data_IF_388610215356
#
_entry.id   IF_388610215356
#
_cell.length_a   1.000
_cell.length_b   1.000
_cell.length_c   1.000
_cell.angle_alpha   90.00
_cell.angle_beta   90.00
_cell.angle_gamma   90.00
#
_symmetry.space_group_name_H-M   'P 1'
#
loop_
_entity.id
_entity.type
_entity.pdbx_description
1 polymer ?
#
# COMPACT_ATOMS: atom_id res chain seq x y z
N UNK A 1 -24.44 13.84 15.14
CA UNK A 1 -23.24 14.57 15.30
C UNK A 1 -21.93 14.11 15.81
N UNK A 2 -21.39 14.57 14.96
CA UNK A 2 -19.85 14.55 15.03
C UNK A 2 -19.37 14.63 16.65
N UNK A 3 -18.39 14.03 17.44
CA UNK A 3 -18.19 14.33 18.41
C UNK A 3 -17.43 15.36 18.14
N UNK A 4 -17.47 16.33 19.42
CA UNK A 4 -16.62 17.31 19.61
C UNK A 4 -15.25 17.18 20.63
N UNK A 5 -14.36 16.59 19.46
CA UNK A 5 -13.17 16.04 20.07
C UNK A 5 -12.71 17.28 20.55
N UNK A 6 -12.30 17.91 22.48
CA UNK A 6 -11.76 18.59 23.07
C UNK A 6 -10.47 18.32 22.01
N UNK A 7 -9.85 19.46 22.15
CA UNK A 7 -8.71 20.03 21.49
C UNK A 7 -7.34 19.01 22.13
N UNK A 8 -7.00 18.37 22.27
CA UNK A 8 -5.84 17.57 22.19
C UNK A 8 -4.47 17.97 21.45
N UNK A 9 -3.40 18.07 22.05
CA UNK A 9 -2.44 18.71 21.52
C UNK A 9 -1.63 18.27 20.44
N UNK A 10 -2.41 16.46 19.96
CA UNK A 10 -2.10 15.59 18.56
C UNK A 10 -2.58 15.72 17.59
N UNK A 11 -2.29 15.58 16.73
CA UNK A 11 -2.78 15.56 15.16
C UNK A 11 -2.49 14.50 14.15
N UNK A 12 -2.78 13.78 13.76
CA UNK A 12 -2.37 12.50 12.89
C UNK A 12 -2.38 13.14 11.00
N UNK A 13 -1.33 12.62 10.35
CA UNK A 13 -1.11 12.99 8.75
C UNK A 13 -1.32 11.69 8.97
N UNK A 14 -2.05 10.65 7.83
CA UNK A 14 -1.47 9.68 7.00
C UNK A 14 -1.74 9.80 5.47
N UNK A 15 -0.18 9.74 5.19
CA UNK A 15 0.23 9.82 3.18
C UNK A 15 -0.26 8.19 3.27
N UNK A 16 -0.98 8.32 1.85
CA UNK A 16 -0.66 7.24 1.28
C UNK A 16 -0.54 7.29 0.15
N UNK A 17 -0.13 6.67 -1.06
CA UNK A 17 -0.21 6.41 -2.01
C UNK A 17 -0.63 5.04 -2.94
N UNK A 18 -1.06 4.90 -3.84
CA UNK A 18 -1.28 3.42 -4.81
C UNK A 18 -0.54 2.47 -4.51
N UNK A 19 -1.27 1.52 -4.85
CA UNK A 19 -0.93 0.18 -4.11
C UNK A 19 -2.02 -0.35 -3.04
N UNK A 20 -1.49 -1.88 -3.00
CA UNK A 20 -2.44 -2.81 -1.87
C UNK A 20 -2.06 -2.36 -0.55
N UNK A 21 -1.40 -1.18 0.01
CA UNK A 21 -1.02 -0.69 1.38
C UNK A 21 -1.90 0.36 1.89
N UNK A 22 -2.44 1.01 1.30
CA UNK A 22 -3.27 2.12 1.26
C UNK A 22 -4.24 2.45 2.52
N UNK A 23 -5.09 1.23 2.25
CA UNK A 23 -6.16 0.74 3.40
C UNK A 23 -5.38 0.06 4.86
N UNK A 24 -4.50 -0.24 4.26
CA UNK A 24 -3.97 -1.12 6.08
C UNK A 24 -2.74 0.40 6.56
N UNK A 25 -2.35 1.13 5.69
CA UNK A 25 -1.99 2.34 6.54
C UNK A 25 -3.04 3.49 7.25
N UNK A 26 -4.42 3.72 6.53
CA UNK A 26 -5.56 4.15 7.29
C UNK A 26 -5.79 3.51 8.02
N UNK A 27 -5.80 2.45 8.12
CA UNK A 27 -6.80 1.79 9.23
C UNK A 27 -5.68 2.19 10.27
N UNK A 28 -4.82 1.21 10.36
CA UNK A 28 -3.69 2.10 11.51
C UNK A 28 -3.77 3.32 11.55
N UNK A 29 -3.78 4.44 11.25
CA UNK A 29 -4.12 5.69 11.56
C UNK A 29 -5.02 6.32 12.38
N UNK A 30 -6.19 5.59 11.77
CA UNK A 30 -7.43 5.00 12.74
C UNK A 30 -6.99 4.59 14.45
N UNK A 31 -6.97 3.67 14.22
CA UNK A 31 -6.72 3.28 15.63
C UNK A 31 -5.80 3.84 16.27
N UNK A 32 -4.84 4.49 15.97
CA UNK A 32 -3.57 5.83 16.39
C UNK A 32 -4.29 6.81 17.13
N UNK A 33 -5.17 7.39 16.28
CA UNK A 33 -5.96 9.09 16.00
C UNK A 33 -7.39 9.01 17.40
N UNK A 34 -7.78 7.66 17.12
CA UNK A 34 -9.31 7.31 17.76
C UNK A 34 -8.23 6.95 19.29
N UNK A 35 -6.99 6.24 19.64
CA UNK A 35 -6.63 5.77 20.90
C UNK A 35 -6.07 7.25 21.50
N UNK A 36 -5.53 8.05 20.56
CA UNK A 36 -5.17 9.42 21.40
C UNK A 36 -6.10 10.53 21.35
N UNK A 37 -7.76 10.18 20.84
CA UNK A 37 -8.79 10.88 20.44
C UNK A 37 -8.53 12.25 19.98
N UNK A 38 -7.70 12.21 18.74
CA UNK A 38 -7.02 13.34 18.23
C UNK A 38 -7.75 13.71 16.54
N UNK A 39 -7.85 14.84 16.11
CA UNK A 39 -7.53 14.83 14.33
C UNK A 39 -7.00 13.75 13.45
N UNK A 40 -7.55 13.29 12.54
CA UNK A 40 -7.29 12.45 11.59
C UNK A 40 -7.58 12.98 10.17
N UNK A 41 -6.41 13.40 9.44
CA UNK A 41 -6.26 14.15 7.98
C UNK A 41 -5.38 12.53 7.29
N UNK A 42 -6.08 12.28 5.71
CA UNK A 42 -5.39 11.29 5.10
C UNK A 42 -5.00 12.49 3.67
N UNK A 43 -4.06 12.03 3.39
CA UNK A 43 -2.83 12.60 2.32
C UNK A 43 -2.85 11.60 0.94
N UNK A 44 -3.18 12.18 -0.20
CA UNK A 44 -3.14 11.76 -1.34
C UNK A 44 -2.14 12.96 -2.19
N UNK A 45 -1.00 12.32 -2.78
CA UNK A 45 0.01 13.86 -3.76
C UNK A 45 0.11 12.86 -4.88
N UNK A 46 -0.71 13.26 -6.32
CA UNK A 46 -0.26 12.96 -7.16
C UNK A 46 0.26 14.15 -8.22
N UNK A 47 1.58 13.59 -9.07
CA UNK A 47 1.98 14.53 -9.84
C UNK A 47 1.14 15.08 -11.23
N UNK A 48 -0.33 14.10 -11.39
CA UNK A 48 -0.78 14.27 -12.22
C UNK A 48 -2.18 14.92 -12.07
N UNK A 49 -2.56 15.92 -13.18
CA UNK A 49 -4.47 15.89 -12.61
C UNK A 49 -5.07 15.44 -12.44
N UNK A 50 -6.25 15.20 -11.66
CA UNK A 50 -6.94 14.33 -10.64
C UNK A 50 -8.26 13.09 -12.17
N UNK A 51 -8.16 14.62 -12.82
CA UNK A 51 -9.21 13.81 -14.47
C UNK A 51 -8.10 13.34 -15.58
N UNK A 52 -7.01 13.43 -15.08
CA UNK A 52 -6.23 12.27 -16.12
C UNK A 52 -5.54 11.27 -15.63
N UNK A 53 -6.32 10.54 -13.98
CA UNK A 53 -5.66 9.37 -13.39
C UNK A 53 -6.60 8.57 -14.18
N UNK A 54 -5.55 7.44 -14.20
CA UNK A 54 -6.63 6.10 -14.62
C UNK A 54 -7.42 5.48 -13.94
N UNK A 55 -8.17 4.12 -14.47
CA UNK A 55 -9.49 4.07 -13.64
C UNK A 55 -8.77 2.74 -12.59
N UNK A 56 -7.61 2.97 -11.88
CA UNK A 56 -7.02 1.91 -11.08
C UNK A 56 -6.49 3.06 -9.47
N UNK A 57 -6.07 3.65 -10.23
CA UNK A 57 -5.59 5.16 -9.47
C UNK A 57 -6.91 5.54 -8.92
N UNK A 58 -7.86 5.78 -9.89
CA UNK A 58 -9.42 6.64 -9.59
C UNK A 58 -10.23 5.41 -8.21
N UNK A 59 -9.82 4.16 -8.50
CA UNK A 59 -10.62 2.72 -8.05
C UNK A 59 -9.97 3.04 -6.56
N UNK A 60 -8.87 3.13 -6.36
CA UNK A 60 -8.37 3.25 -4.87
C UNK A 60 -7.92 4.65 -4.06
N UNK A 61 -8.43 5.74 -4.65
CA UNK A 61 -8.84 6.83 -4.03
C UNK A 61 -10.19 7.04 -4.08
N UNK A 62 -11.13 6.03 -4.74
CA UNK A 62 -12.65 6.02 -4.03
C UNK A 62 -12.61 5.35 -2.90
N UNK A 63 -11.76 3.90 -2.31
CA UNK A 63 -11.94 3.03 -1.75
C UNK A 63 -11.42 3.57 -0.95
N UNK A 64 -10.09 4.23 -0.21
CA UNK A 64 -9.90 5.05 0.71
C UNK A 64 -10.97 6.34 1.30
N UNK A 65 -11.30 7.31 0.23
CA UNK A 65 -12.33 8.16 0.52
C UNK A 65 -14.01 7.15 1.63
N UNK A 66 -14.03 6.00 1.00
CA UNK A 66 -15.50 5.58 1.72
C UNK A 66 -14.38 4.85 2.84
N UNK A 67 -13.30 4.77 3.38
CA UNK A 67 -12.95 3.98 4.41
C UNK A 67 -12.40 5.46 4.83
N UNK A 68 -11.90 6.90 4.75
CA UNK A 68 -11.90 7.44 5.36
C UNK A 68 -13.10 8.40 6.23
N UNK A 69 -14.20 7.89 5.25
CA UNK A 69 -15.91 8.55 6.13
C UNK A 69 -16.28 7.27 6.83
N UNK A 70 -16.15 6.16 6.82
CA UNK A 70 -16.14 4.63 7.75
C UNK A 70 -15.28 5.32 9.20
N UNK A 71 -13.94 5.94 9.30
CA UNK A 71 -13.74 5.89 10.70
C UNK A 71 -13.67 7.64 10.85
N UNK A 72 -14.45 7.94 10.21
CA UNK A 72 -14.91 9.78 10.58
C UNK A 72 -13.40 10.29 10.59
N UNK A 73 -12.85 10.35 9.45
CA UNK A 73 -11.54 11.22 9.09
C UNK A 73 -12.03 12.54 9.38
N UNK A 74 -11.33 13.64 9.42
CA UNK A 74 -11.65 14.96 9.72
C UNK A 74 -11.27 15.61 8.27
N UNK A 75 -10.39 14.56 7.17
CA UNK A 75 -10.72 15.35 5.99
C UNK A 75 -9.51 14.61 5.20
N UNK A 76 -10.05 14.47 4.00
CA UNK A 76 -9.53 13.74 2.92
C UNK A 76 -8.72 14.63 1.92
N UNK A 77 -7.67 14.54 1.58
CA UNK A 77 -7.09 15.81 1.20
C UNK A 77 -6.16 15.15 -0.34
N UNK A 78 -6.68 15.88 -1.07
CA UNK A 78 -6.07 15.37 -2.99
C UNK A 78 -5.10 16.44 -3.10
N UNK A 79 -3.87 16.47 -3.21
CA UNK A 79 -2.84 17.50 -4.01
C UNK A 79 -2.33 16.70 -5.26
N UNK A 80 -3.09 17.47 -6.16
CA UNK A 80 -2.86 16.89 -7.97
C UNK A 80 -2.19 17.90 -8.55
N UNK A 81 -1.54 17.34 -9.58
CA UNK A 81 -0.94 18.60 -10.58
C UNK A 81 0.22 18.93 -9.90
N UNK A 82 0.77 18.29 -8.81
CA UNK A 82 2.03 18.85 -8.08
C UNK A 82 3.39 18.55 -8.30
N UNK A 83 4.15 19.72 -8.54
CA UNK A 83 5.39 19.35 -9.27
C UNK A 83 6.31 19.40 -8.26
N UNK A 84 6.14 20.38 -7.05
CA UNK A 84 6.89 20.12 -6.29
C UNK A 84 7.64 18.96 -5.70
N UNK A 85 8.05 18.79 -4.58
CA UNK A 85 8.91 17.58 -3.95
C UNK A 85 7.64 16.83 -3.07
N UNK A 86 7.34 15.77 -2.91
CA UNK A 86 6.43 15.28 -2.17
C UNK A 86 6.38 15.76 -0.40
N UNK A 87 7.73 15.59 0.05
CA UNK A 87 8.43 16.34 0.85
C UNK A 87 7.58 18.05 1.12
N UNK A 88 7.68 18.47 0.36
CA UNK A 88 6.92 20.45 0.29
C UNK A 88 5.60 20.26 0.77
N UNK A 89 5.20 19.38 0.17
CA UNK A 89 3.64 19.05 0.13
C UNK A 89 3.15 18.93 1.14
N UNK A 90 3.62 17.62 1.86
CA UNK A 90 3.34 16.89 3.29
C UNK A 90 3.69 18.24 4.55
N UNK A 91 5.22 18.72 4.19
CA UNK A 91 4.87 19.86 5.40
C UNK A 91 4.16 20.62 4.75
N UNK A 92 3.79 21.48 3.89
CA UNK A 92 2.37 21.97 3.66
C UNK A 92 1.25 21.93 4.76
N UNK A 93 1.23 20.74 3.69
CA UNK A 93 -0.32 19.99 4.52
C UNK A 93 0.14 19.78 6.01
N UNK A 94 1.19 19.67 6.94
CA UNK A 94 1.53 19.12 7.99
C UNK A 94 0.93 20.80 8.81
N UNK A 95 1.84 22.01 8.82
CA UNK A 95 2.01 22.98 8.81
C UNK A 95 0.30 23.52 8.98
N UNK A 96 -0.36 23.41 7.77
CA UNK A 96 -1.88 23.94 7.53
C UNK A 96 -2.80 23.01 8.22
N UNK A 97 -2.65 22.16 8.99
CA UNK A 97 -3.25 21.18 10.13
C UNK A 97 -3.05 21.24 11.24
N UNK A 98 -2.13 21.84 11.54
CA UNK A 98 -1.13 21.42 13.02
C UNK A 98 -0.59 19.96 13.45
N UNK A 99 -0.30 18.90 11.81
CA UNK A 99 -0.13 17.71 12.66
C UNK A 99 1.28 17.47 12.83
N UNK A 100 1.35 16.93 14.21
CA UNK A 100 1.91 16.30 15.28
C UNK A 100 2.31 14.95 15.29
N UNK A 101 1.87 14.25 14.57
CA UNK A 101 2.37 12.87 13.74
C UNK A 101 2.23 12.55 12.06
N UNK A 102 3.18 11.81 11.61
CA UNK A 102 2.55 11.80 10.10
C UNK A 102 3.01 9.86 10.31
N UNK A 103 1.94 9.49 9.58
CA UNK A 103 2.30 7.94 9.54
C UNK A 103 2.66 7.80 7.72
N UNK A 104 3.97 6.87 7.40
CA UNK A 104 3.89 6.22 6.17
C UNK A 104 4.42 5.32 6.06
N UNK A 105 3.96 4.52 4.97
CA UNK A 105 4.25 3.13 4.70
C UNK A 105 6.21 2.70 4.38
N UNK A 106 6.05 1.88 4.63
CA UNK A 106 7.95 1.48 4.35
C UNK A 106 8.22 1.38 2.98
N UNK A 107 7.00 0.82 2.21
CA UNK A 107 7.22 0.96 0.88
C UNK A 107 6.54 1.90 0.01
N UNK A 108 6.14 2.48 0.29
CA UNK A 108 5.65 4.19 -0.02
C UNK A 108 6.93 5.09 0.26
N UNK A 109 7.77 4.49 1.35
CA UNK A 109 9.09 4.86 0.89
C UNK A 109 9.90 4.78 -0.11
N UNK A 110 9.88 3.69 -0.43
CA UNK A 110 10.81 3.23 -1.53
C UNK A 110 10.28 3.91 -3.20
N UNK A 111 8.56 3.77 -3.00
CA UNK A 111 8.11 4.50 -4.32
C UNK A 111 8.47 6.13 -4.32
N UNK A 112 8.16 6.65 -3.53
CA UNK A 112 8.43 8.49 -3.34
C UNK A 112 9.54 8.58 -3.53
N UNK A 113 11.03 7.81 -2.99
CA UNK A 113 12.02 7.82 -3.37
C UNK A 113 12.69 7.99 -4.34
N UNK A 114 11.98 6.83 -5.36
CA UNK A 114 11.84 7.02 -6.82
C UNK A 114 10.91 8.22 -7.47
N UNK A 115 10.12 8.54 -7.07
CA UNK A 115 9.75 9.72 -7.38
C UNK A 115 10.40 11.08 -7.65
N UNK A 116 10.67 10.97 -5.53
CA UNK A 116 11.81 11.99 -5.04
C UNK A 116 13.20 11.97 -5.75
N UNK A 117 14.29 12.80 -5.79
CA UNK A 117 15.75 12.58 -6.15
C UNK A 117 16.30 12.61 -4.86
N UNK A 118 15.96 11.88 -3.87
CA UNK A 118 16.80 11.54 -2.47
C UNK A 118 15.60 11.02 -2.01
N UNK A 119 15.87 11.11 -0.34
CA UNK A 119 15.44 10.48 0.58
C UNK A 119 14.26 11.11 1.02
N UNK A 120 12.60 10.68 0.93
CA UNK A 120 11.57 11.34 1.15
C UNK A 120 12.25 11.52 2.67
N UNK A 121 12.60 10.40 3.75
CA UNK A 121 12.18 10.66 5.28
C UNK A 121 13.20 12.07 5.52
N UNK A 122 14.68 11.53 4.93
CA UNK A 122 15.37 13.18 5.40
C UNK A 122 15.40 14.13 4.71
N UNK A 123 14.24 13.99 3.67
CA UNK A 123 13.65 15.48 3.57
C UNK A 123 12.72 15.85 4.42
N UNK A 124 11.16 14.85 4.76
CA UNK A 124 10.74 15.23 6.01
C UNK A 124 11.34 15.59 7.44
N UNK A 125 12.11 14.84 8.01
CA UNK A 125 12.97 15.42 8.98
C UNK A 125 13.34 16.66 8.80
N UNK A 126 14.07 17.10 7.86
CA UNK A 126 14.32 18.42 7.75
C UNK A 126 13.14 19.87 7.46
N UNK A 127 12.03 19.33 6.67
CA UNK A 127 10.97 20.27 6.66
C UNK A 127 10.11 20.29 7.56
N UNK A 128 9.93 19.14 8.59
CA UNK A 128 9.04 19.03 9.80
C UNK A 128 9.96 18.56 11.07
N UNK A 129 10.65 19.11 11.30
CA UNK A 129 11.70 18.42 12.64
C UNK A 129 11.06 18.40 13.64
N UNK A 130 9.57 18.87 14.27
CA UNK A 130 8.96 18.98 15.48
C UNK A 130 7.96 17.94 14.90
N UNK A 131 8.25 17.12 14.35
CA UNK A 131 6.47 16.24 13.78
C UNK A 131 7.30 14.48 13.88
N UNK A 132 6.61 14.08 14.71
CA UNK A 132 6.90 12.30 14.61
C UNK A 132 6.87 11.90 13.69
N UNK A 133 7.83 10.65 13.04
CA UNK A 133 7.69 10.04 11.76
C UNK A 133 7.47 8.68 12.26
N UNK A 134 6.26 8.43 11.75
CA UNK A 134 5.85 6.47 11.96
C UNK A 134 6.02 5.93 10.93
N UNK A 135 6.99 4.68 10.67
CA UNK A 135 7.18 4.10 9.75
C UNK A 135 6.42 2.91 9.72
N UNK A 136 5.37 2.55 9.31
CA UNK A 136 4.26 1.06 9.28
C UNK A 136 5.25 -0.16 8.62
N UNK A 137 5.71 -1.08 9.00
CA UNK A 137 5.88 -2.08 7.65
C UNK A 137 4.59 -2.11 7.79
N UNK A 138 4.46 -2.30 6.22
CA UNK A 138 2.91 -2.79 5.54
C UNK A 138 3.75 -3.94 4.91
N UNK A 139 3.11 -5.28 5.03
CA UNK A 139 3.48 -6.23 4.53
C UNK A 139 4.18 -6.25 3.13
N UNK A 140 5.34 -6.46 2.78
CA UNK A 140 5.65 -6.07 1.51
C UNK A 140 4.87 -7.94 1.55
N UNK A 141 3.88 -7.35 0.16
CA UNK A 141 4.17 -8.38 -1.27
C UNK A 141 5.47 -8.73 -1.21
N UNK A 142 5.75 -10.00 -0.55
CA UNK A 142 7.33 -10.14 0.10
C UNK A 142 8.04 -9.97 -1.09
N UNK A 143 9.69 -8.65 -1.20
CA UNK A 143 10.49 -9.13 -1.41
C UNK A 143 10.76 -10.33 -1.99
N UNK A 144 10.36 -10.37 -3.26
CA UNK A 144 10.57 -11.97 -4.25
C UNK A 144 12.23 -12.78 -3.21
N UNK A 145 11.22 -13.97 -2.27
CA UNK A 145 11.65 -14.69 -1.25
C UNK A 145 12.62 -14.96 -1.70
N UNK A 146 13.34 -15.59 -2.92
CA UNK A 146 14.32 -15.49 -3.79
C UNK A 146 14.55 -15.06 -5.09
N UNK A 147 15.82 -14.82 -5.49
CA UNK A 147 15.98 -14.00 -6.43
C UNK A 147 15.65 -14.87 -7.71
N UNK A 148 14.53 -15.85 -8.10
CA UNK A 148 13.94 -16.89 -8.44
C UNK A 148 12.81 -16.47 -9.43
N UNK A 149 12.52 -14.46 -9.09
CA UNK A 149 10.78 -14.61 -9.51
C UNK A 149 11.18 -13.14 -10.21
N UNK A 150 10.47 -13.07 -11.35
CA UNK A 150 10.31 -12.25 -12.45
C UNK A 150 9.77 -11.12 -11.73
N UNK A 151 9.70 -9.74 -12.35
CA UNK A 151 8.60 -8.76 -11.88
C UNK A 151 7.48 -9.39 -12.35
N UNK A 152 7.20 -8.82 -10.46
CA UNK A 152 5.14 -9.58 -10.70
C UNK A 152 4.44 -8.66 -11.85
N UNK A 153 3.73 -9.45 -13.22
CA UNK A 153 2.49 -8.49 -13.64
C UNK A 153 1.28 -9.10 -13.04
N UNK A 154 0.39 -8.12 -13.75
CA UNK A 154 -1.25 -8.38 -13.45
C UNK A 154 -1.96 -9.37 -13.85
N UNK A 155 -2.19 -10.40 -13.01
CA UNK A 155 -3.25 -11.38 -13.47
C UNK A 155 -4.08 -11.74 -12.69
N UNK A 156 -5.32 -12.58 -13.51
CA UNK A 156 -6.51 -13.43 -12.70
C UNK A 156 -6.61 -14.50 -12.71
N UNK A 157 -7.37 -15.03 -11.78
CA UNK A 157 -7.80 -16.52 -11.86
C UNK A 157 -9.39 -16.59 -12.45
N UNK A 158 -9.59 -17.72 -13.02
CA UNK A 158 -10.69 -17.87 -13.97
C UNK A 158 -11.09 -19.25 -13.35
N UNK A 159 -12.29 -19.91 -12.72
CA UNK A 159 -12.79 -20.91 -12.22
C UNK A 159 -13.06 -22.16 -13.40
N UNK A 160 -12.21 -23.04 -13.18
CA UNK A 160 -12.40 -24.46 -14.48
C UNK A 160 -12.37 -25.74 -13.41
N UNK A 161 -13.34 -26.31 -13.95
CA UNK A 161 -13.28 -27.83 -13.38
C UNK A 161 -13.00 -28.22 -12.01
N UNK A 162 -13.65 -27.29 -10.84
CA UNK A 162 -13.08 -27.47 -9.77
C UNK A 162 -11.33 -26.83 -9.56
N UNK A 163 -10.80 -26.24 -10.48
CA UNK A 163 -9.70 -25.24 -10.33
C UNK A 163 -9.33 -23.87 -10.95
N UNK A 164 -8.54 -23.26 -10.54
CA UNK A 164 -8.61 -21.85 -11.32
C UNK A 164 -7.12 -21.87 -12.19
N UNK A 165 -7.95 -21.30 -13.51
CA UNK A 165 -6.56 -21.37 -14.37
C UNK A 165 -6.16 -19.51 -14.40
N UNK A 166 -4.94 -19.36 -14.44
CA UNK A 166 -4.24 -18.01 -14.70
C UNK A 166 -4.51 -17.22 -15.74
N UNK A 167 -4.98 -16.42 -16.23
CA UNK A 167 -5.10 -15.04 -17.41
C UNK A 167 -4.23 -13.56 -17.26
N UNK A 168 -3.75 -13.46 -18.05
CA UNK A 168 -3.38 -12.21 -17.89
C UNK A 168 -4.26 -11.27 -19.16
N UNK A 169 -5.58 -11.74 -19.43
CA UNK A 169 -6.63 -10.87 -19.87
C UNK A 169 -7.99 -10.65 -18.80
N UNK A 170 -8.13 -9.66 -18.40
CA UNK A 170 -9.67 -9.48 -17.71
C UNK A 170 -10.62 -9.66 -18.49
N UNK A 171 -11.37 -10.59 -17.79
CA UNK A 171 -12.82 -10.98 -18.47
C UNK A 171 -13.63 -11.63 -17.21
N UNK A 172 -15.14 -11.25 -17.91
CA UNK A 172 -16.44 -11.06 -16.92
C UNK A 172 -16.30 -12.32 -15.98
N UNK A 173 -15.52 -13.91 -16.62
CA UNK A 173 -15.66 -14.74 -15.53
C UNK A 173 -14.39 -15.02 -14.85
N UNK A 174 -13.45 -13.85 -14.61
CA UNK A 174 -12.39 -14.16 -13.43
C UNK A 174 -13.38 -13.96 -12.01
N UNK A 175 -12.84 -15.04 -10.97
CA UNK A 175 -13.04 -14.78 -9.76
C UNK A 175 -11.92 -13.84 -8.61
N UNK A 176 -10.86 -13.98 -9.15
CA UNK A 176 -9.70 -12.76 -8.02
C UNK A 176 -9.16 -12.43 -8.97
N UNK A 177 -8.23 -11.20 -8.50
CA UNK A 177 -7.51 -9.89 -9.40
C UNK A 177 -6.42 -10.20 -8.29
N UNK A 178 -5.14 -9.93 -9.10
CA UNK A 178 -4.09 -10.29 -8.25
C UNK A 178 -2.58 -10.21 -9.09
N UNK A 179 -1.13 -10.25 -8.59
CA UNK A 179 -0.21 -10.27 -9.04
C UNK A 179 0.16 -11.36 -8.83
N UNK A 180 0.50 -12.42 -10.03
CA UNK A 180 1.29 -13.21 -10.66
C UNK A 180 3.12 -12.48 -11.21
N UNK A 181 4.34 -13.87 -9.87
CA UNK A 181 5.55 -13.35 -9.76
C UNK A 181 5.52 -15.01 -10.56
N UNK A 182 6.47 -14.69 -11.56
CA UNK A 182 6.58 -15.95 -12.36
C UNK A 182 8.65 -16.02 -12.00
N UNK A 183 7.91 -17.49 -11.97
CA UNK A 183 9.81 -18.64 -11.66
C UNK A 183 10.66 -17.62 -12.92
N UNK A 184 11.56 -17.66 -12.69
CA UNK A 184 13.04 -17.06 -13.21
C UNK A 184 13.11 -18.90 -14.19
N UNK A 185 13.45 -18.70 -15.43
CA UNK A 185 14.16 -19.86 -15.97
C UNK A 185 13.20 -20.77 -16.41
N UNK A 186 11.64 -20.72 -16.37
CA UNK A 186 10.94 -21.49 -16.77
C UNK A 186 10.11 -20.80 -17.97
N UNK A 187 9.65 -21.44 -19.32
CA UNK A 187 9.25 -20.79 -20.72
C UNK A 187 7.26 -20.66 -19.63
N UNK A 188 6.76 -21.92 -18.87
CA UNK A 188 5.59 -21.95 -18.35
C UNK A 188 4.90 -21.20 -17.17
N UNK A 189 4.15 -20.62 -17.15
CA UNK A 189 3.84 -19.92 -16.61
C UNK A 189 3.95 -20.26 -14.78
N UNK A 190 5.00 -20.87 -14.40
CA UNK A 190 5.37 -21.38 -12.74
C UNK A 190 5.57 -20.47 -12.19
N UNK A 191 4.89 -20.11 -10.72
CA UNK A 191 5.20 -19.53 -9.70
C UNK A 191 4.10 -18.99 -8.87
N UNK A 192 4.33 -17.83 -8.28
CA UNK A 192 3.17 -16.98 -7.27
C UNK A 192 2.01 -16.42 -7.58
N UNK A 193 1.13 -16.91 -6.59
CA UNK A 193 -0.05 -15.62 -7.38
C UNK A 193 -0.45 -15.63 -6.16
N UNK A 194 -0.70 -13.66 -5.71
CA UNK A 194 -0.84 -13.05 -4.48
C UNK A 194 -2.08 -12.46 -4.94
N UNK A 195 -3.43 -12.29 -4.28
CA UNK A 195 -4.41 -12.07 -4.18
C UNK A 195 -4.86 -11.62 -2.93
N UNK A 196 -6.30 -10.41 -2.68
CA UNK A 196 -6.68 -10.55 -1.73
C UNK A 196 -8.31 -11.59 -1.90
N UNK A 197 -8.60 -11.85 -0.57
CA UNK A 197 -9.74 -12.62 -0.47
C UNK A 197 -9.98 -12.71 0.90
N UNK A 198 -11.41 -12.14 1.24
CA UNK A 198 -11.86 -12.21 2.97
C UNK A 198 -11.30 -11.37 3.42
N UNK A 199 -11.07 -10.04 3.40
CA UNK A 199 -9.55 -8.91 3.83
C UNK A 199 -8.30 -9.47 4.13
N UNK A 200 -7.91 -10.59 3.68
CA UNK A 200 -6.57 -11.45 3.74
C UNK A 200 -6.00 -11.33 2.20
N UNK A 201 -4.98 -11.28 2.42
CA UNK A 201 -3.76 -11.45 1.39
C UNK A 201 -3.79 -12.85 1.56
N UNK A 202 -4.18 -13.61 0.20
CA UNK A 202 -3.74 -15.09 -0.01
C UNK A 202 -2.28 -15.15 -1.16
N UNK A 203 -1.36 -16.29 -0.52
CA UNK A 203 -0.58 -16.59 -1.59
C UNK A 203 -0.70 -17.99 -2.37
N UNK A 204 -0.88 -18.20 -3.44
CA UNK A 204 -1.01 -19.79 -3.97
C UNK A 204 0.04 -20.09 -5.04
N UNK A 205 0.48 -20.94 -5.14
CA UNK A 205 1.29 -21.88 -5.92
C UNK A 205 0.79 -21.79 -7.28
N UNK A 206 1.43 -21.71 -8.50
CA UNK A 206 0.79 -21.58 -9.99
C UNK A 206 1.61 -22.77 -10.70
N UNK A 207 0.93 -23.85 -10.67
CA UNK A 207 1.56 -24.87 -11.90
C UNK A 207 1.60 -24.83 -13.24
N UNK A 208 1.86 -24.07 -14.24
CA UNK A 208 1.78 -24.32 -15.80
C UNK A 208 0.61 -23.22 -15.97
N UNK A 209 0.06 -22.54 -15.52
CA UNK A 209 -0.89 -21.42 -15.15
C UNK A 209 -2.29 -22.07 -14.32
N UNK A 210 -1.80 -23.35 -13.54
CA UNK A 210 -3.14 -23.87 -12.74
C UNK A 210 -2.85 -23.17 -11.05
N UNK A 211 -3.95 -23.34 -10.67
CA UNK A 211 -4.07 -23.09 -9.47
C UNK A 211 -4.88 -24.38 -8.50
N UNK A 212 -4.23 -25.32 -8.50
CA UNK A 212 -5.62 -26.54 -7.92
C UNK A 212 -6.28 -26.46 -6.46
N UNK A 213 -5.24 -25.11 -5.51
CA UNK A 213 -6.51 -25.19 -4.67
C UNK A 213 -6.33 -23.65 -3.99
N UNK A 214 -6.72 -23.18 -3.33
CA UNK A 214 -6.39 -21.78 -2.42
C UNK A 214 -5.73 -22.27 -1.29
N UNK A 215 -4.88 -22.87 -1.14
CA UNK A 215 -3.98 -23.28 -0.01
C UNK A 215 -3.28 -22.11 0.29
N UNK A 216 -2.96 -21.03 1.49
CA UNK A 216 -2.05 -19.99 1.99
C UNK A 216 -0.72 -21.27 1.94
N UNK A 217 0.06 -20.53 1.31
CA UNK A 217 1.36 -20.90 0.74
C UNK A 217 1.76 -19.83 1.80
N UNK A 218 2.18 -20.02 3.36
CA UNK A 218 3.43 -19.72 4.17
C UNK A 218 4.65 -19.97 3.99
N UNK A 219 5.49 -19.27 3.22
CA UNK A 219 6.69 -18.82 3.09
C UNK A 219 7.20 -18.82 4.75
N UNK A 220 7.66 -19.70 5.66
CA UNK A 220 8.34 -19.58 6.30
C UNK A 220 9.57 -19.11 6.20
N UNK A 221 10.01 -18.39 6.45
CA UNK A 221 11.50 -17.34 6.31
C UNK A 221 12.35 -18.39 6.91
N UNK A 222 13.27 -19.42 5.86
CA UNK A 222 13.92 -20.51 6.26
C UNK A 222 14.95 -19.77 7.27
N UNK A 223 15.00 -19.79 8.98
CA UNK A 223 16.44 -19.19 9.30
C UNK A 223 17.47 -20.00 8.96
N UNK A 224 17.82 -19.49 7.85
CA UNK A 224 19.35 -19.40 7.25
C UNK A 224 19.94 -19.64 8.68
N UNK A 225 20.36 -20.01 9.54
CA UNK A 225 21.54 -20.86 10.42
C UNK A 225 22.56 -20.77 9.12
N UNK A 226 23.91 -20.02 10.02
CA UNK A 226 24.98 -19.48 8.98
C UNK A 226 25.22 -18.12 8.41
N UNK A 227 26.29 -17.72 8.88
CA UNK A 227 27.23 -17.79 9.31
C UNK A 227 28.23 -16.39 9.86
N UNK A 228 28.97 -16.30 10.87
CA UNK A 228 30.17 -15.13 11.14
C UNK A 228 29.76 -14.00 9.99
N UNK A 229 30.44 -12.93 10.31
CA UNK A 229 31.51 -12.13 10.57
C UNK A 229 31.38 -10.92 11.21
N UNK A 230 32.28 -11.09 12.19
CA UNK A 230 32.46 -9.41 13.21
C UNK A 230 32.86 -8.32 12.28
#
# INVERSE_FOLDING_TARGET
>A
MKPIKERMDESILVCVYYGPNGERLIQRGCKIANMMKCPLYILTVDPKPFDELDAEKSAYISQWKELAEKHNADAFIIKDNEKRPISKVIAEVSRERNVTQIILGQTAQSRWEQIAKGSIINSLLREVPFVDLHIISVSRALKNPDGHFEKGCRAYLVEEDDQYRLTFKHTKAMRYEGIFFKESGTDFNNGLFKFMKDRETLQVQVEEGIVKDLTNVSVQPNDSEDDDYL
#
